data_IF_959185702787
#
_entry.id   IF_959185702787
#
_cell.length_a   1.000
_cell.length_b   1.000
_cell.length_c   1.000
_cell.angle_alpha   90.00
_cell.angle_beta   90.00
_cell.angle_gamma   90.00
#
_symmetry.space_group_name_H-M   'P 1'
#
loop_
_entity.id
_entity.type
_entity.pdbx_description
1 polymer ?
#
# COMPACT_ATOMS: atom_id res chain seq x y z
N UNK A 1 3.04 -17.46 8.59
CA UNK A 1 1.77 -16.96 8.31
C UNK A 1 1.67 -16.85 6.51
N UNK A 2 0.81 -16.99 6.01
CA UNK A 2 0.91 -16.56 4.46
C UNK A 2 -0.26 -15.36 4.05
N UNK A 3 0.09 -14.52 4.09
CA UNK A 3 -0.94 -13.04 3.32
C UNK A 3 -1.02 -13.01 1.85
N UNK A 4 -2.41 -13.13 1.56
CA UNK A 4 -2.89 -12.89 0.28
C UNK A 4 -2.80 -11.86 -0.43
N UNK A 5 -1.99 -11.18 -1.34
CA UNK A 5 -2.34 -9.89 -1.46
C UNK A 5 -3.06 -10.06 -3.16
N UNK A 6 -3.34 -8.57 -3.56
CA UNK A 6 -4.07 -8.53 -4.88
C UNK A 6 -3.16 -7.50 -5.27
N UNK A 7 -2.81 -7.15 -6.31
CA UNK A 7 -2.37 -6.15 -7.21
C UNK A 7 -3.26 -5.47 -8.23
N UNK A 8 -4.32 -4.73 -8.20
CA UNK A 8 -5.15 -4.26 -9.62
C UNK A 8 -4.23 -3.20 -10.08
N UNK A 9 -4.28 -3.41 -11.93
CA UNK A 9 -3.17 -2.59 -12.15
C UNK A 9 -4.63 -1.42 -12.92
N UNK A 10 -4.58 -0.16 -12.84
CA UNK A 10 -5.04 0.39 -14.25
C UNK A 10 -4.07 1.63 -15.30
N UNK A 11 -4.74 0.43 -15.96
CA UNK A 11 -3.37 1.42 -17.50
C UNK A 11 -4.18 3.11 -17.76
N UNK A 12 -5.56 3.17 -17.72
CA UNK A 12 -6.08 4.49 -17.56
C UNK A 12 -7.13 4.90 -16.47
N UNK A 13 -6.82 6.48 -16.57
CA UNK A 13 -7.61 7.18 -15.56
C UNK A 13 -8.21 8.29 -16.90
N UNK A 14 -9.54 8.94 -16.60
CA UNK A 14 -10.18 9.31 -17.40
C UNK A 14 -11.37 10.07 -16.59
N UNK A 15 -10.46 10.95 -15.88
CA UNK A 15 -11.73 11.87 -14.45
C UNK A 15 -11.85 13.56 -15.07
N UNK A 16 -12.71 13.85 -14.94
CA UNK A 16 -13.28 15.27 -14.53
C UNK A 16 -13.58 15.91 -12.64
N UNK A 17 -12.36 16.56 -12.46
CA UNK A 17 -11.73 16.77 -11.00
C UNK A 17 -12.55 18.34 -11.08
N UNK A 18 -13.04 18.31 -9.87
CA UNK A 18 -13.78 19.36 -9.54
C UNK A 18 -12.73 19.81 -8.58
N UNK A 19 -11.94 20.97 -8.83
CA UNK A 19 -10.41 22.18 -8.05
C UNK A 19 -11.07 23.55 -7.79
N UNK A 20 -10.65 23.79 -6.49
CA UNK A 20 -10.87 25.10 -5.97
C UNK A 20 -11.22 25.88 -7.10
N UNK A 21 -12.56 26.75 -7.02
CA UNK A 21 -12.82 27.47 -8.09
C UNK A 21 -13.99 27.18 -9.11
N UNK A 22 -14.41 26.19 -8.62
CA UNK A 22 -15.36 25.29 -9.25
C UNK A 22 -15.14 24.47 -10.87
N UNK A 23 -13.63 25.10 -11.27
CA UNK A 23 -13.48 24.90 -12.99
C UNK A 23 -13.45 23.65 -12.81
N UNK A 24 -13.97 22.84 -13.48
CA UNK A 24 -13.78 21.52 -13.72
C UNK A 24 -12.85 21.62 -14.71
N UNK A 25 -11.52 20.20 -14.41
CA UNK A 25 -10.42 19.68 -15.13
C UNK A 25 -10.68 18.44 -15.53
N UNK A 26 -10.64 18.36 -16.88
CA UNK A 26 -10.16 16.70 -17.65
C UNK A 26 -8.97 16.43 -17.23
N UNK A 27 -9.19 15.42 -16.57
CA UNK A 27 -7.41 14.81 -16.90
C UNK A 27 -7.60 13.08 -17.30
N UNK A 28 -6.81 12.96 -18.38
CA UNK A 28 -6.75 11.75 -19.25
C UNK A 28 -5.53 11.25 -19.30
N UNK A 29 -5.01 9.90 -18.92
CA UNK A 29 -3.88 9.50 -19.25
C UNK A 29 -3.45 8.00 -19.17
N UNK A 30 -2.39 7.65 -19.71
CA UNK A 30 -2.68 5.94 -19.85
C UNK A 30 -1.02 5.75 -19.30
N UNK A 31 -0.87 5.22 -18.63
CA UNK A 31 0.05 4.43 -18.23
C UNK A 31 1.39 3.83 -19.32
N UNK A 32 2.12 4.10 -19.48
CA UNK A 32 3.02 3.21 -20.69
C UNK A 32 3.66 1.83 -20.19
N UNK A 33 3.91 0.92 -20.70
CA UNK A 33 4.14 -0.43 -21.00
C UNK A 33 5.30 -0.52 -19.30
N UNK A 34 6.45 0.61 -19.99
CA UNK A 34 7.87 0.80 -19.44
C UNK A 34 7.21 1.12 -17.81
N UNK A 35 6.03 1.97 -17.44
CA UNK A 35 6.12 2.49 -16.46
C UNK A 35 5.37 1.22 -15.68
N UNK A 36 4.55 0.17 -16.30
CA UNK A 36 3.66 -1.04 -15.67
C UNK A 36 5.19 -1.63 -14.79
N UNK A 37 5.41 -2.15 -15.78
CA UNK A 37 6.82 -3.13 -15.86
C UNK A 37 7.71 -2.46 -14.65
N UNK A 38 8.42 -1.20 -14.51
CA UNK A 38 9.04 -1.08 -13.56
C UNK A 38 8.43 -0.73 -12.26
N UNK A 39 6.97 -0.73 -11.88
CA UNK A 39 6.23 -0.71 -10.97
C UNK A 39 5.87 -2.28 -10.26
N UNK A 40 5.36 -3.04 -11.58
CA UNK A 40 5.22 -5.06 -11.87
C UNK A 40 6.74 -5.19 -10.70
N UNK A 41 7.89 -4.86 -11.18
CA UNK A 41 9.04 -5.27 -10.67
C UNK A 41 9.50 -4.93 -9.50
N UNK A 42 9.21 -3.64 -8.97
CA UNK A 42 9.58 -3.11 -7.98
C UNK A 42 8.01 -4.44 -6.75
N UNK A 43 6.77 -4.03 -7.13
CA UNK A 43 5.84 -5.11 -6.50
C UNK A 43 6.26 -6.71 -5.87
N UNK A 44 7.20 -7.13 -7.36
CA UNK A 44 7.44 -8.44 -7.03
C UNK A 44 8.70 -9.02 -5.95
N UNK A 45 9.46 -7.12 -5.96
CA UNK A 45 10.46 -7.59 -4.65
C UNK A 45 10.10 -7.51 -3.00
N UNK A 46 8.82 -6.52 -3.00
CA UNK A 46 8.22 -6.59 -1.73
C UNK A 46 8.08 -8.02 -0.75
N UNK A 47 7.08 -9.43 -1.55
CA UNK A 47 7.38 -10.37 -0.51
C UNK A 47 9.09 -10.93 -0.07
N UNK A 48 9.83 -10.90 -0.87
CA UNK A 48 10.97 -11.01 -0.06
C UNK A 48 11.49 -10.39 1.28
N UNK A 49 10.84 -8.76 0.96
CA UNK A 49 11.68 -7.94 2.40
C UNK A 49 10.35 -8.43 3.23
N UNK A 50 9.16 -8.81 3.25
CA UNK A 50 8.28 -9.33 4.06
C UNK A 50 8.89 -10.65 4.92
N UNK A 51 9.23 -11.40 3.93
CA UNK A 51 10.12 -12.84 4.46
C UNK A 51 11.37 -12.38 5.71
N UNK A 52 12.12 -11.42 4.69
CA UNK A 52 13.20 -10.97 5.20
C UNK A 52 13.05 -10.41 6.38
N UNK A 53 12.06 -9.35 6.70
CA UNK A 53 12.01 -8.53 7.77
C UNK A 53 11.79 -9.35 9.36
N UNK A 54 10.39 -10.52 8.48
CA UNK A 54 10.08 -11.18 9.66
C UNK A 54 10.59 -12.46 10.28
N UNK A 55 11.81 -13.00 9.39
CA UNK A 55 12.90 -14.02 9.66
C UNK A 55 11.85 -15.62 9.35
N UNK A 56 10.52 -15.12 8.11
CA UNK A 56 10.02 -16.04 7.77
C UNK A 56 9.12 -16.36 8.47
N UNK A 57 8.87 -15.70 9.60
CA UNK A 57 7.45 -15.82 9.75
C UNK A 57 6.18 -15.29 9.40
N UNK A 58 6.20 -14.30 8.03
CA UNK A 58 5.43 -14.21 7.47
C UNK A 58 5.58 -14.28 5.87
N UNK A 59 4.64 -14.80 5.09
CA UNK A 59 5.43 -15.07 3.63
C UNK A 59 3.47 -13.83 2.78
N UNK A 60 4.40 -13.55 1.75
CA UNK A 60 3.40 -13.47 0.92
C UNK A 60 3.08 -13.88 -0.34
N UNK A 61 1.92 -14.42 -0.78
CA UNK A 61 1.08 -14.73 -2.38
C UNK A 61 0.70 -14.14 -2.90
N UNK A 62 0.54 -13.55 -4.20
CA UNK A 62 0.31 -12.36 -4.54
C UNK A 62 -0.49 -13.34 -5.96
N UNK A 63 -1.20 -12.15 -6.52
CA UNK A 63 -1.74 -12.25 -7.64
C UNK A 63 -1.96 -10.80 -8.33
N UNK A 64 -1.99 -10.66 -9.69
CA UNK A 64 -1.41 -9.10 -10.40
C UNK A 64 -2.46 -9.14 -11.91
N UNK A 65 -3.44 -8.23 -11.37
CA UNK A 65 -4.61 -7.90 -12.92
C UNK A 65 -4.61 -6.71 -13.22
N UNK A 66 -3.96 -6.99 -14.24
CA UNK A 66 -4.46 -5.56 -15.39
C UNK A 66 -6.50 -5.67 -15.59
N UNK A 67 -6.77 -3.92 -15.21
CA UNK A 67 -7.64 -3.72 -15.35
C UNK A 67 -8.14 -3.65 -16.91
N UNK A 68 -8.50 -3.97 -17.67
CA UNK A 68 -9.08 -2.99 -18.79
C UNK A 68 -10.17 -1.93 -18.94
N UNK A 69 -10.87 -1.24 -18.06
CA UNK A 69 -11.77 -0.25 -17.75
C UNK A 69 -10.73 0.53 -17.29
N UNK A 70 -11.31 1.63 -17.66
CA UNK A 70 -10.61 3.38 -17.04
C UNK A 70 -10.95 3.38 -15.76
N UNK A 71 -10.10 3.54 -15.09
CA UNK A 71 -10.56 4.89 -13.90
C UNK A 71 -11.08 5.56 -14.13
N UNK A 72 -12.39 5.97 -13.84
CA UNK A 72 -13.13 7.02 -14.09
C UNK A 72 -13.80 7.65 -13.17
N UNK A 73 -13.06 7.75 -11.63
CA UNK A 73 -13.80 8.83 -10.54
C UNK A 73 -12.42 8.44 -9.73
N UNK A 74 -12.49 9.42 -8.65
CA UNK A 74 -11.34 9.43 -7.49
C UNK A 74 -12.25 10.38 -6.55
N UNK A 75 -12.10 9.68 -5.58
CA UNK A 75 -12.64 10.07 -3.82
C UNK A 75 -11.11 11.21 -3.76
N UNK A 76 -12.08 12.87 -3.18
CA UNK A 76 -11.35 13.78 -2.22
C UNK A 76 -11.25 13.41 -1.39
N UNK A 77 -10.30 13.42 -0.44
CA UNK A 77 -9.90 13.04 0.86
C UNK A 77 -9.97 14.33 1.73
N UNK A 78 -9.24 15.34 0.90
CA UNK A 78 -9.31 16.78 1.51
C UNK A 78 -9.32 17.75 0.97
N UNK A 79 -9.25 19.31 0.60
CA UNK A 79 -9.07 20.45 -0.72
C UNK A 79 -8.29 20.11 -1.63
N UNK A 80 -8.49 19.42 -2.83
CA UNK A 80 -8.10 19.28 -4.12
C UNK A 80 -6.55 18.45 -3.34
N UNK A 81 -7.11 16.77 -2.83
CA UNK A 81 -6.28 16.11 -2.38
C UNK A 81 -7.37 14.68 -2.90
N UNK A 82 -6.59 14.16 -3.95
CA UNK A 82 -7.81 12.67 -4.85
C UNK A 82 -7.06 11.47 -4.89
N UNK A 83 -7.99 10.63 -4.62
CA UNK A 83 -6.59 9.13 -4.64
C UNK A 83 -8.46 8.54 -5.18
N UNK A 84 -7.56 6.88 -5.53
CA UNK A 84 -8.44 5.54 -6.29
C UNK A 84 -8.92 4.96 -4.49
N UNK A 85 -10.02 5.78 -4.01
CA UNK A 85 -10.83 4.88 -2.52
C UNK A 85 -11.19 3.68 -3.13
N UNK A 86 -11.75 2.71 -2.07
CA UNK A 86 -12.12 1.52 -2.32
C UNK A 86 -13.56 1.61 -3.26
N UNK A 87 -14.16 2.90 -3.01
CA UNK A 87 -15.29 2.78 -3.88
C UNK A 87 -14.97 3.10 -5.44
N UNK A 88 -13.69 4.42 -5.55
CA UNK A 88 -13.64 3.75 -7.19
C UNK A 88 -13.03 2.55 -7.81
N UNK A 89 -12.83 1.90 -7.07
CA UNK A 89 -12.19 0.29 -7.43
C UNK A 89 -12.95 -0.98 -7.41
N UNK A 90 -14.48 -0.34 -6.69
CA UNK A 90 -15.41 -0.99 -6.10
C UNK A 90 -15.70 -2.91 -7.13
N UNK A 91 -15.82 -2.41 -8.39
CA UNK A 91 -16.11 -3.39 -9.13
C UNK A 91 -14.92 -4.32 -9.60
N UNK A 92 -14.20 -4.13 -9.36
CA UNK A 92 -12.78 -4.78 -9.31
C UNK A 92 -12.48 -5.64 -8.13
N UNK A 93 -13.21 -4.85 -6.33
CA UNK A 93 -13.23 -5.11 -5.21
C UNK A 93 -13.92 -6.45 -5.45
N UNK A 94 -15.18 -6.26 -5.74
CA UNK A 94 -16.55 -7.12 -5.45
C UNK A 94 -15.80 -8.55 -6.48
N UNK A 95 -15.75 -8.62 -8.25
CA UNK A 95 -14.85 -9.46 -8.81
C UNK A 95 -13.98 -10.30 -8.06
N UNK A 96 -12.83 -9.54 -7.92
CA UNK A 96 -12.08 -10.18 -7.56
C UNK A 96 -10.89 -10.29 -5.98
N UNK A 97 -11.80 -9.33 -4.91
CA UNK A 97 -11.40 -9.23 -3.67
C UNK A 97 -12.48 -9.38 -2.93
N UNK A 98 -13.69 -10.38 -2.96
CA UNK A 98 -14.49 -10.26 -2.32
C UNK A 98 -14.05 -11.09 -0.39
N UNK A 99 -14.59 -10.47 0.21
CA UNK A 99 -14.32 -10.61 1.56
C UNK A 99 -14.04 -12.40 1.94
N UNK A 100 -12.80 -12.00 2.81
CA UNK A 100 -12.05 -13.21 3.03
C UNK A 100 -10.96 -14.19 1.84
N UNK A 101 -11.15 -13.42 0.52
CA UNK A 101 -9.91 -13.70 -0.85
C UNK A 101 -9.13 -13.40 -0.64
N UNK A 102 -8.33 -12.39 -0.35
CA UNK A 102 -7.30 -11.67 -0.18
C UNK A 102 -7.43 -10.81 1.37
N UNK A 103 -6.01 -10.65 1.44
CA UNK A 103 -5.81 -9.64 3.26
C UNK A 103 -5.10 -8.47 3.13
N UNK A 104 -4.73 -8.09 1.45
CA UNK A 104 -4.47 -6.93 1.07
C UNK A 104 -4.68 -6.47 -0.72
N UNK A 105 -5.15 -5.90 -0.94
CA UNK A 105 -5.48 -5.03 -2.05
C UNK A 105 -4.37 -3.69 -2.33
N UNK A 106 -3.77 -4.02 -3.46
CA UNK A 106 -2.76 -2.71 -3.96
C UNK A 106 -3.55 -2.69 -5.02
N UNK A 107 -3.62 -0.74 -5.36
CA UNK A 107 -4.07 -0.45 -6.50
C UNK A 107 -2.49 0.19 -7.19
N UNK A 108 -1.77 0.34 -8.68
CA UNK A 108 -1.07 0.72 -9.20
C UNK A 108 -2.09 1.61 -10.17
N UNK A 109 -1.71 3.02 -10.21
CA UNK A 109 -3.08 4.29 -10.89
C UNK A 109 -2.24 5.21 -11.77
N UNK A 110 -2.39 6.13 -12.80
CA UNK A 110 -1.99 6.72 -13.46
C UNK A 110 -2.30 8.43 -13.11
N UNK A 111 -1.77 8.58 -11.88
CA UNK A 111 -1.59 10.10 -11.57
C UNK A 111 -0.86 10.98 -12.19
N UNK A 112 0.06 11.01 -12.83
CA UNK A 112 1.29 11.99 -13.41
C UNK A 112 1.65 11.03 -14.97
N UNK A 113 1.12 12.40 -15.35
CA UNK A 113 1.59 12.58 -16.78
C UNK A 113 3.42 13.31 -16.85
N UNK A 114 4.23 12.79 -17.22
CA UNK A 114 5.33 13.13 -17.09
C UNK A 114 6.00 14.44 -18.10
N UNK A 115 5.27 13.49 -19.74
CA UNK A 115 5.32 14.36 -20.85
C UNK A 115 5.04 15.45 -20.90
N UNK A 116 3.81 15.45 -20.46
CA UNK A 116 3.24 17.63 -20.67
C UNK A 116 2.95 17.96 -19.20
N UNK A 117 3.80 17.53 -17.98
CA UNK A 117 4.13 17.73 -16.69
C UNK A 117 2.62 18.57 -15.71
N UNK A 118 1.80 17.45 -16.73
CA UNK A 118 0.16 17.50 -15.49
C UNK A 118 0.02 16.30 -14.69
N UNK A 119 -0.71 16.61 -13.37
CA UNK A 119 -0.89 15.64 -12.99
C UNK A 119 -2.73 16.08 -11.98
N UNK A 120 -3.06 14.76 -11.52
CA UNK A 120 -4.45 14.96 -10.15
C UNK A 120 -3.30 14.95 -9.01
N UNK A 121 -4.37 16.25 -8.55
CA UNK A 121 -4.11 16.66 -7.18
C UNK A 121 -3.85 15.91 -6.13
N UNK A 122 -2.79 15.69 -5.78
CA UNK A 122 -2.72 14.62 -4.15
C UNK A 122 -1.19 15.07 -3.52
N UNK A 123 -1.11 15.03 -2.40
CA UNK A 123 -0.28 15.53 -1.32
C UNK A 123 0.48 13.77 -1.57
N UNK A 124 0.27 12.75 -1.88
CA UNK A 124 1.40 11.89 -1.52
C UNK A 124 1.67 10.18 -2.99
N UNK A 125 2.93 9.92 -2.71
CA UNK A 125 2.80 8.69 -3.90
C UNK A 125 1.79 7.75 -3.73
N UNK A 126 1.87 7.24 -2.03
CA UNK A 126 0.98 5.86 -1.80
C UNK A 126 -0.02 6.71 -0.83
N UNK A 127 -1.00 6.02 -0.90
CA UNK A 127 -1.96 6.09 0.41
C UNK A 127 -2.79 5.01 0.51
N UNK A 128 -2.42 4.12 1.78
CA UNK A 128 -3.65 3.41 2.38
C UNK A 128 -4.19 3.53 3.90
N UNK A 129 -4.66 2.24 3.97
CA UNK A 129 -6.02 1.98 5.00
C UNK A 129 -5.76 0.35 5.67
N UNK A 130 -6.30 0.60 7.01
CA UNK A 130 -6.37 -0.40 7.80
C UNK A 130 -7.91 -1.36 7.12
N UNK A 131 -7.35 -2.50 6.88
CA UNK A 131 -8.53 -3.58 6.83
C UNK A 131 -10.33 -2.75 7.06
N UNK A 132 -11.27 -2.72 6.74
CA UNK A 132 -12.47 -2.53 7.01
C UNK A 132 -13.43 -3.05 6.18
N UNK A 133 -15.08 -2.96 6.49
CA UNK A 133 -15.67 -3.35 5.64
C UNK A 133 -15.64 -2.25 3.75
N UNK A 134 -15.08 -1.35 3.76
CA UNK A 134 -14.93 -0.35 2.72
C UNK A 134 -14.41 -0.94 1.94
N UNK A 135 -13.09 -2.26 2.44
CA UNK A 135 -12.12 -2.70 0.98
C UNK A 135 -12.41 -4.49 1.26
N UNK A 136 -13.44 -4.85 1.34
CA UNK A 136 -14.16 -5.92 1.59
C UNK A 136 -13.46 -6.58 2.46
N UNK A 137 -12.81 -6.47 4.15
CA UNK A 137 -12.25 -6.80 4.63
C UNK A 137 -10.64 -6.84 4.73
N UNK A 138 -9.93 -6.54 3.78
CA UNK A 138 -8.52 -6.34 3.42
C UNK A 138 -8.30 -5.35 3.55
N UNK A 139 -6.84 -4.92 3.89
CA UNK A 139 -5.84 -3.50 4.03
C UNK A 139 -5.58 -3.17 2.24
N UNK A 140 -5.59 -1.84 2.67
CA UNK A 140 -5.85 -1.51 1.09
C UNK A 140 -5.02 -0.20 0.59
N UNK A 141 -4.10 0.06 -0.57
CA UNK A 141 -3.28 0.74 -0.72
C UNK A 141 -3.12 1.09 -2.02
N UNK A 142 -2.97 2.20 -2.06
CA UNK A 142 -3.34 2.93 -3.45
C UNK A 142 -1.70 3.60 -3.71
N UNK A 143 -1.03 3.73 -5.36
CA UNK A 143 0.16 3.88 -5.14
C UNK A 143 -0.07 4.32 -6.52
N UNK A 144 0.63 5.61 -6.92
CA UNK A 144 0.60 6.55 -8.04
C UNK A 144 1.95 5.87 -8.76
N UNK A 145 1.92 6.18 -10.20
CA UNK A 145 3.02 6.20 -10.75
C UNK A 145 3.98 6.75 -11.03
N UNK A 146 5.26 6.26 -11.16
CA UNK A 146 6.45 7.16 -10.81
C UNK A 146 7.30 7.28 -11.87
N UNK A 147 8.07 8.22 -11.92
CA UNK A 147 9.40 8.14 -13.21
C UNK A 147 10.19 6.66 -12.63
N UNK A 148 11.07 5.92 -13.33
CA UNK A 148 11.89 5.05 -13.67
C UNK A 148 12.44 5.05 -12.23
N UNK A 149 13.37 5.80 -12.50
CA UNK A 149 14.14 5.96 -11.29
C UNK A 149 13.90 5.99 -9.59
N UNK A 150 12.57 6.86 -9.75
CA UNK A 150 12.10 6.68 -8.41
C UNK A 150 11.86 5.33 -8.16
N UNK A 151 11.58 3.96 -8.87
CA UNK A 151 11.17 2.76 -8.35
C UNK A 151 12.95 1.87 -8.47
N UNK A 152 13.51 2.45 -9.23
CA UNK A 152 15.12 2.29 -8.82
C UNK A 152 16.11 2.69 -8.17
N UNK A 153 16.02 3.50 -7.16
CA UNK A 153 16.54 4.34 -6.41
C UNK A 153 16.73 3.58 -5.19
N UNK A 154 15.83 3.04 -4.60
CA UNK A 154 15.90 2.19 -2.94
C UNK A 154 15.96 0.68 -3.21
N UNK A 155 15.33 0.10 -2.14
CA UNK A 155 15.71 -1.29 -2.35
C UNK A 155 14.20 -1.68 -2.77
N UNK A 156 14.05 -2.90 -4.10
CA UNK A 156 12.96 -3.00 -4.54
C UNK A 156 11.96 -3.92 -4.18
N UNK A 157 10.70 -3.45 -3.48
CA UNK A 157 9.47 -3.48 -2.78
C UNK A 157 9.44 -2.56 -1.78
N UNK A 158 10.28 -1.73 -1.49
CA UNK A 158 10.13 -1.07 -0.69
C UNK A 158 8.92 0.37 -0.30
N UNK A 159 8.24 0.62 -1.70
CA UNK A 159 7.40 1.42 -1.32
C UNK A 159 6.15 1.08 -1.17
N UNK A 160 5.92 -0.96 -1.72
CA UNK A 160 4.89 -1.41 -1.75
C UNK A 160 4.81 -2.02 -0.13
N UNK A 161 6.11 -2.06 0.71
CA UNK A 161 6.19 -2.63 1.58
C UNK A 161 5.87 -1.48 2.73
N UNK A 162 6.10 -0.25 2.62
CA UNK A 162 5.66 0.76 3.53
C UNK A 162 3.92 1.32 3.35
N UNK A 163 3.31 1.04 2.26
CA UNK A 163 1.64 1.61 1.72
C UNK A 163 1.19 0.42 2.54
N UNK A 164 2.44 -1.28 2.68
CA UNK A 164 1.29 -2.08 3.01
C UNK A 164 1.45 -2.21 4.39
N UNK A 165 2.70 -1.28 5.31
CA UNK A 165 2.50 -1.64 6.48
C UNK A 165 1.27 -0.91 7.16
N UNK A 166 1.04 0.58 6.38
CA UNK A 166 -0.01 1.27 7.31
C UNK A 166 -1.39 0.42 7.13
N UNK A 167 -1.61 -0.62 6.73
CA UNK A 167 -2.50 -1.65 6.87
C UNK A 167 -2.41 -2.50 7.54
N UNK A 168 -1.25 -3.17 7.88
CA UNK A 168 -0.82 -4.43 9.11
C UNK A 168 -0.52 -3.89 10.10
N UNK A 169 0.36 -2.52 10.24
CA UNK A 169 0.13 -1.84 11.19
C UNK A 169 -1.24 -1.61 12.14
N UNK A 170 -2.02 -1.17 11.26
CA UNK A 170 -3.41 -1.16 12.09
C UNK A 170 -3.93 -2.48 12.08
N UNK A 171 -4.22 -3.70 11.37
CA UNK A 171 -4.06 -4.93 11.62
C UNK A 171 -3.87 -5.60 13.05
N UNK A 172 -2.69 -5.16 13.51
CA UNK A 172 -1.95 -5.89 14.54
C UNK A 172 -2.28 -4.45 16.08
N UNK A 173 -2.53 -3.50 15.80
CA UNK A 173 -3.06 -2.55 16.79
C UNK A 173 -4.55 -2.98 16.88
N UNK A 174 -5.37 -3.23 16.67
CA UNK A 174 -6.59 -3.56 16.53
C UNK A 174 -6.29 -5.24 17.59
N UNK A 175 -5.77 -5.69 17.53
CA UNK A 175 -5.25 -6.84 18.02
C UNK A 175 -4.48 -6.50 19.95
N UNK A 176 -4.67 -5.24 20.01
CA UNK A 176 -3.60 -4.77 21.22
C UNK A 176 -2.20 -5.22 21.01
N UNK A 177 -1.63 -4.97 20.12
CA UNK A 177 0.05 -4.99 19.35
C UNK A 177 -0.05 -3.62 19.96
N UNK A 178 1.05 -2.62 21.20
CA UNK A 178 1.34 -1.22 20.52
C UNK A 178 2.33 -1.06 19.77
N UNK A 179 1.84 -0.29 18.35
CA UNK A 179 2.47 0.36 17.19
C UNK A 179 3.61 1.30 17.70
N UNK A 180 5.00 1.82 17.46
CA UNK A 180 5.31 3.18 17.59
C UNK A 180 4.32 4.27 16.65
N UNK A 181 4.98 5.45 17.54
CA UNK A 181 4.15 6.54 16.97
C UNK A 181 4.75 7.25 15.37
N UNK A 182 3.90 6.87 14.64
CA UNK A 182 3.17 7.31 13.40
C UNK A 182 3.82 5.59 12.19
N UNK A 183 3.51 4.67 12.93
CA UNK A 183 3.91 3.53 12.34
C UNK A 183 4.28 3.28 11.12
N UNK A 184 4.20 3.15 9.81
CA UNK A 184 4.93 2.85 9.00
C UNK A 184 5.79 4.12 8.32
N UNK A 185 4.89 5.67 8.86
CA UNK A 185 5.68 6.94 8.68
C UNK A 185 6.74 7.38 9.84
N UNK A 186 7.02 6.50 11.01
CA UNK A 186 7.59 6.64 12.24
C UNK A 186 8.91 6.89 12.62
N UNK A 187 9.61 6.40 11.30
CA UNK A 187 10.98 6.09 11.13
C UNK A 187 12.04 7.46 11.74
N UNK A 188 12.48 8.78 10.90
CA UNK A 188 12.81 10.01 11.61
C UNK A 188 12.14 10.46 12.84
N UNK A 189 11.07 9.81 13.51
CA UNK A 189 10.85 10.43 14.76
C UNK A 189 11.48 9.20 15.90
N UNK A 190 11.85 8.18 15.15
CA UNK A 190 12.36 7.19 16.56
C UNK A 190 14.57 7.46 15.82
N UNK A 191 14.92 7.83 15.15
CA UNK A 191 15.80 8.18 15.01
C UNK A 191 16.49 6.83 13.66
N UNK A 192 16.34 6.76 12.84
CA UNK A 192 16.30 6.03 11.95
C UNK A 192 16.79 6.97 11.08
N UNK A 193 17.67 6.79 10.09
CA UNK A 193 17.97 7.36 8.85
C UNK A 193 17.74 6.51 7.74
N UNK A 194 17.44 7.78 6.69
CA UNK A 194 16.81 7.17 5.24
C UNK A 194 18.46 6.71 4.70
N UNK A 195 18.16 5.72 4.13
CA UNK A 195 19.88 5.33 3.06
C UNK A 195 19.41 5.30 2.08
N UNK A 196 20.51 5.85 0.82
CA UNK A 196 20.34 6.60 -0.06
C UNK A 196 19.72 5.16 -1.16
N UNK A 197 20.31 3.69 -0.85
CA UNK A 197 20.16 2.70 -2.09
C UNK A 197 18.88 1.68 -0.88
N UNK A 198 18.72 1.67 0.20
CA UNK A 198 18.01 0.76 1.21
C UNK A 198 16.68 1.94 1.94
N UNK A 199 16.37 3.02 1.20
CA UNK A 199 15.23 3.43 2.02
C UNK A 199 15.17 3.38 3.49
N UNK A 200 13.92 2.94 4.43
CA UNK A 200 13.71 2.89 5.30
C UNK A 200 13.71 1.76 5.56
N UNK A 201 14.46 0.20 4.78
CA UNK A 201 14.28 -1.03 5.46
C UNK A 201 14.72 -1.04 6.73
N UNK A 202 15.82 -0.43 7.10
CA UNK A 202 16.33 -0.86 8.31
C UNK A 202 15.32 -0.44 9.79
N UNK A 203 14.30 0.74 9.22
CA UNK A 203 13.16 1.24 9.90
C UNK A 203 12.02 -0.21 10.03
N UNK A 204 12.00 -0.52 9.06
CA UNK A 204 10.69 -1.39 8.88
C UNK A 204 10.98 -2.95 9.36
N UNK A 205 12.45 -3.16 9.06
CA UNK A 205 13.04 -4.51 9.63
C UNK A 205 12.90 -4.38 11.37
N UNK A 206 12.99 -3.39 12.00
CA UNK A 206 12.72 -3.40 13.48
C UNK A 206 11.29 -3.45 14.06
N UNK A 207 10.17 -2.40 13.14
CA UNK A 207 9.21 -2.52 13.27
C UNK A 207 8.49 -4.18 13.08
N UNK A 208 8.95 -4.81 11.94
CA UNK A 208 8.11 -6.16 11.95
C UNK A 208 8.93 -7.08 12.61
N UNK A 209 9.61 -6.30 13.43
CA UNK A 209 10.18 -7.53 14.19
C UNK A 209 10.01 -7.30 16.09
N UNK A 210 9.09 -5.64 15.97
CA UNK A 210 8.82 -5.48 16.94
C UNK A 210 9.98 -4.82 18.03
N UNK A 211 11.15 -4.77 17.17
CA UNK A 211 12.29 -3.81 17.83
C UNK A 211 12.43 -2.38 18.09
N UNK A 212 11.43 -1.14 17.47
CA UNK A 212 11.04 -0.21 17.30
C UNK A 212 11.60 0.77 18.67
N UNK A 213 12.45 1.04 19.24
CA UNK A 213 12.54 2.07 20.34
C UNK A 213 11.72 2.77 20.65
N UNK A 214 11.02 3.05 21.71
CA UNK A 214 9.85 4.13 21.82
C UNK A 214 9.93 4.30 23.59
N UNK A 215 10.10 5.73 24.36
CA UNK A 215 10.07 6.10 25.39
C UNK A 215 10.55 4.39 26.61
N UNK A 216 11.51 4.12 26.19
CA UNK A 216 12.04 2.83 27.24
C UNK A 216 11.61 1.67 26.69
N UNK A 217 10.23 1.06 25.71
CA UNK A 217 9.86 -0.07 25.37
C UNK A 217 10.38 -0.23 23.78
N UNK A 218 10.35 -1.72 23.75
CA UNK A 218 10.11 -2.15 21.78
C UNK A 218 8.71 -2.38 21.75
N UNK A 219 8.47 -1.94 20.54
CA UNK A 219 7.26 -1.28 19.80
C UNK A 219 7.70 -1.75 18.52
N UNK A 220 5.84 -2.39 17.73
CA UNK A 220 5.62 -3.13 16.56
C UNK A 220 4.85 -5.14 16.32
N UNK A 221 5.48 -5.21 15.37
CA UNK A 221 4.54 -6.50 15.53
C UNK A 221 5.87 -7.36 15.95
N UNK A 222 5.59 -8.11 16.97
CA UNK A 222 7.06 -9.13 17.19
C UNK A 222 6.78 -10.06 16.14
N UNK A 223 7.57 -11.21 16.01
CA UNK A 223 7.94 -11.85 15.63
C UNK A 223 7.07 -13.36 15.84
N UNK A 224 6.45 -13.18 16.98
CA UNK A 224 5.31 -14.30 17.75
C UNK A 224 4.05 -14.14 17.38
N UNK A 225 4.12 -13.01 16.95
CA UNK A 225 2.04 -12.10 16.78
C UNK A 225 2.62 -12.78 14.88
N UNK A 226 3.48 -12.78 14.36
CA UNK A 226 3.36 -12.73 12.58
C UNK A 226 3.15 -14.59 12.75
N UNK A 227 3.83 -15.32 14.06
CA UNK A 227 3.62 -16.65 13.96
C UNK A 227 2.33 -17.09 14.68
N UNK A 228 1.35 -16.58 15.70
CA UNK A 228 0.04 -16.46 15.82
C UNK A 228 -0.67 -16.14 14.91
N UNK A 229 -1.26 -17.05 13.71
CA UNK A 229 -2.09 -16.85 12.55
C UNK A 229 -3.09 -18.34 12.65
N UNK A 230 -3.98 -18.48 12.77
CA UNK A 230 -5.08 -19.04 12.05
C UNK A 230 -5.88 -20.23 12.86
N UNK A 231 -5.03 -20.39 14.09
CA UNK A 231 -5.43 -22.20 14.49
C UNK A 231 -6.67 -21.94 15.42
N UNK A 232 -7.16 -20.37 15.94
CA UNK A 232 -8.04 -19.88 16.71
C UNK A 232 -9.29 -18.99 16.34
N UNK A 233 -9.38 -19.36 15.15
CA UNK A 233 -10.39 -18.45 14.81
C UNK A 233 -11.44 -18.95 13.36
N UNK A 234 -10.93 -20.20 13.36
CA UNK A 234 -12.01 -20.95 11.77
C UNK A 234 -12.74 -21.47 12.96
N UNK A 235 -12.89 -21.64 14.41
CA UNK A 235 -13.49 -22.34 15.05
C UNK A 235 -13.92 -21.35 16.03
N UNK A 236 -14.54 -20.16 15.99
CA UNK A 236 -15.18 -19.35 16.74
C UNK A 236 -16.67 -18.82 16.22
N UNK A 237 -16.46 -19.05 15.14
CA UNK A 237 -18.19 -18.76 14.05
C UNK A 237 -18.94 -20.00 14.26
N UNK A 238 -19.47 -20.93 15.41
CA UNK A 238 -20.33 -21.52 15.43
C UNK A 238 -21.29 -21.21 16.17
#
# INVERSE_FOLDING_TARGET
>A
MIWKALLLIYNELDVRLTTTGLRKRRFHHYLSLEAIEDAVESFRGFPDLVREFTFGAAAIEYEIKAIARPLTSLTERDENDFWPSPDDTRAELDQYAPARRHDSVFVLWPKHNFQNKTSVPSGAWGLALGASHWSNGATYAAIANAPTSAWQNETRGEVWLHEWLHGVCHHFAQRGFAMPQRDADGAELHGYQRSPTNGWTDYYRDLMSGMVAESGKRLGISLEAWAESFANYRGAGR
#
